data_IF_007295782285
#
_entry.id   IF_007295782285
#
_cell.length_a   1.000
_cell.length_b   1.000
_cell.length_c   1.000
_cell.angle_alpha   90.00
_cell.angle_beta   90.00
_cell.angle_gamma   90.00
#
_symmetry.space_group_name_H-M   'P 1'
#
loop_
_entity.id
_entity.type
_entity.pdbx_description
1 polymer ?
#
# COMPACT_ATOMS: atom_id res chain seq x y z
N UNK A 1 -7.21 -39.31 -5.24
CA UNK A 1 -6.35 -38.93 -3.85
C UNK A 1 -5.54 -37.19 -4.68
N UNK A 2 -4.77 -37.18 -4.71
CA UNK A 2 -3.67 -36.12 -5.36
C UNK A 2 -4.13 -35.10 -5.63
N UNK A 3 -5.35 -35.22 -6.94
CA UNK A 3 -6.42 -33.97 -7.42
C UNK A 3 -7.06 -33.64 -6.61
N UNK A 4 -7.34 -33.83 -5.28
CA UNK A 4 -8.40 -34.08 -4.59
C UNK A 4 -7.63 -32.97 -3.04
N UNK A 5 -6.49 -33.22 -3.14
CA UNK A 5 -5.53 -32.87 -2.01
C UNK A 5 -5.22 -31.36 -2.88
N UNK A 6 -4.76 -31.46 -4.22
CA UNK A 6 -4.15 -30.20 -5.02
C UNK A 6 -5.38 -29.26 -4.90
N UNK A 7 -6.68 -29.77 -5.11
CA UNK A 7 -7.82 -29.00 -4.96
C UNK A 7 -8.14 -27.88 -3.33
N UNK A 8 -8.19 -28.74 -2.41
CA UNK A 8 -8.28 -28.39 -1.09
C UNK A 8 -7.08 -27.62 -0.45
N UNK A 9 -5.75 -28.21 -1.56
CA UNK A 9 -4.93 -26.97 -0.72
C UNK A 9 -4.81 -25.98 -1.46
N UNK A 10 -4.98 -25.54 -2.47
CA UNK A 10 -5.55 -24.59 -3.58
C UNK A 10 -6.27 -23.86 -3.17
N UNK A 11 -7.66 -24.37 -2.94
CA UNK A 11 -8.76 -23.34 -2.38
C UNK A 11 -8.06 -23.54 -0.61
N UNK A 12 -7.63 -23.83 0.21
CA UNK A 12 -7.07 -23.30 1.76
C UNK A 12 -5.81 -22.08 1.48
N UNK A 13 -5.05 -22.26 0.59
CA UNK A 13 -4.14 -21.41 0.07
C UNK A 13 -4.25 -19.96 -0.62
N UNK A 14 -5.22 -20.67 -0.97
CA UNK A 14 -6.07 -19.08 -2.25
C UNK A 14 -7.07 -18.69 -2.17
N UNK A 15 -8.17 -19.70 -1.40
CA UNK A 15 -9.13 -19.38 -1.74
C UNK A 15 -10.24 -19.95 -2.58
N UNK A 16 -11.73 -20.18 -2.87
CA UNK A 16 -12.04 -20.82 -4.14
C UNK A 16 -11.17 -20.31 -5.16
N UNK A 17 -10.65 -20.77 -5.88
CA UNK A 17 -10.22 -20.90 -6.98
C UNK A 17 -11.68 -20.97 -8.28
N UNK A 18 -11.44 -20.13 -9.00
CA UNK A 18 -12.47 -19.76 -10.12
C UNK A 18 -12.61 -21.27 -11.35
N UNK A 19 -13.40 -21.86 -11.40
CA UNK A 19 -13.49 -22.95 -12.38
C UNK A 19 -12.79 -22.74 -13.82
N UNK A 20 -11.95 -21.87 -13.73
CA UNK A 20 -11.66 -21.69 -15.61
C UNK A 20 -9.96 -21.56 -15.94
N UNK A 21 -9.06 -22.20 -15.30
CA UNK A 21 -7.91 -22.38 -15.24
C UNK A 21 -7.69 -23.77 -15.57
N UNK A 22 -6.40 -24.17 -16.34
CA UNK A 22 -5.72 -25.16 -16.65
C UNK A 22 -4.88 -25.37 -15.43
N UNK A 23 -5.34 -25.37 -14.18
CA UNK A 23 -4.31 -25.20 -12.94
C UNK A 23 -3.34 -26.53 -13.06
N UNK A 24 -1.96 -26.34 -12.92
CA UNK A 24 -1.13 -27.58 -13.46
C UNK A 24 -0.52 -27.42 -11.54
N UNK A 25 -0.52 -28.45 -11.49
CA UNK A 25 0.17 -28.81 -9.51
C UNK A 25 0.52 -30.46 -9.80
N UNK A 26 2.10 -29.82 -9.50
CA UNK A 26 2.80 -31.04 -9.18
C UNK A 26 3.44 -30.87 -7.66
N UNK A 27 3.45 -32.54 -6.99
CA UNK A 27 4.00 -32.91 -5.29
C UNK A 27 5.10 -33.58 -5.84
N UNK A 28 6.00 -33.38 -5.38
CA UNK A 28 7.70 -34.19 -4.87
C UNK A 28 7.00 -34.73 -3.49
N UNK A 29 7.69 -35.77 -3.44
CA UNK A 29 8.39 -36.30 -2.05
C UNK A 29 6.97 -36.22 -0.88
N UNK A 30 5.48 -36.98 -1.65
CA UNK A 30 4.52 -36.99 -0.61
C UNK A 30 4.49 -38.09 0.57
N UNK A 31 4.79 -37.97 1.42
CA UNK A 31 4.70 -38.30 3.12
C UNK A 31 3.33 -38.64 4.04
N UNK A 32 2.94 -39.63 4.65
CA UNK A 32 1.90 -39.14 5.52
C UNK A 32 1.64 -40.43 6.54
N UNK A 33 1.69 -39.85 7.48
CA UNK A 33 1.73 -39.99 9.15
C UNK A 33 0.18 -40.45 9.67
N UNK A 34 -0.03 -40.72 10.53
CA UNK A 34 -1.35 -40.50 11.66
C UNK A 34 -0.67 -39.84 12.85
N UNK A 35 -1.32 -38.57 13.80
CA UNK A 35 -0.72 -38.20 14.81
C UNK A 35 -1.28 -38.80 15.92
N UNK A 36 -1.05 -38.63 16.89
CA UNK A 36 -1.28 -39.30 18.18
C UNK A 36 -2.68 -38.72 18.50
N UNK A 37 -3.29 -37.69 17.82
CA UNK A 37 -4.97 -36.98 18.41
C UNK A 37 -5.25 -37.67 17.22
N UNK A 38 -5.06 -38.25 16.37
CA UNK A 38 -6.24 -39.01 15.29
C UNK A 38 -6.54 -38.20 14.23
N UNK A 39 -5.41 -36.65 13.93
CA UNK A 39 -5.28 -36.58 12.77
C UNK A 39 -4.52 -36.41 11.45
N UNK A 40 -4.73 -36.63 10.18
CA UNK A 40 -3.18 -37.10 9.37
C UNK A 40 -2.52 -35.96 8.97
N UNK A 41 -1.36 -36.12 9.12
CA UNK A 41 -0.40 -35.37 8.70
C UNK A 41 0.72 -35.52 7.50
N UNK A 42 0.06 -34.70 6.52
CA UNK A 42 1.32 -35.03 5.01
C UNK A 42 2.36 -33.98 5.27
N UNK A 43 3.20 -34.49 4.62
CA UNK A 43 4.36 -33.80 4.33
C UNK A 43 4.50 -33.75 3.08
N UNK A 44 4.95 -33.08 2.23
CA UNK A 44 5.45 -32.90 1.18
C UNK A 44 6.79 -32.49 0.97
N UNK A 45 7.63 -32.27 0.36
CA UNK A 45 8.93 -31.79 -0.14
C UNK A 45 8.70 -30.74 -0.73
N UNK A 46 8.00 -30.69 -2.16
CA UNK A 46 7.64 -29.40 -3.05
C UNK A 46 6.58 -29.32 -3.53
N UNK A 47 5.59 -28.29 -3.59
CA UNK A 47 4.43 -28.27 -4.33
C UNK A 47 4.91 -27.43 -5.55
N UNK A 48 4.38 -27.47 -6.78
CA UNK A 48 4.77 -26.53 -7.56
C UNK A 48 3.09 -26.27 -7.98
N UNK A 49 2.40 -24.84 -8.25
CA UNK A 49 1.50 -24.47 -9.18
C UNK A 49 1.25 -23.51 -9.95
N UNK A 50 1.03 -23.06 -11.07
CA UNK A 50 0.96 -22.35 -11.97
C UNK A 50 -0.59 -21.96 -12.55
N UNK A 51 0.14 -21.37 -13.50
CA UNK A 51 -1.70 -20.46 -13.77
C UNK A 51 -2.80 -20.22 -13.27
N UNK A 52 -2.28 -19.95 -11.72
CA UNK A 52 -3.58 -20.25 -10.75
C UNK A 52 -4.06 -18.42 -11.50
N UNK A 53 -5.87 -18.62 -11.13
CA UNK A 53 -6.60 -17.13 -10.99
C UNK A 53 -7.30 -17.58 -10.27
N UNK A 54 -7.36 -16.67 -9.07
CA UNK A 54 -8.58 -16.79 -8.49
C UNK A 54 -10.11 -15.23 -8.34
N UNK A 55 -10.94 -15.71 -8.25
CA UNK A 55 -11.59 -14.71 -8.31
C UNK A 55 -12.46 -14.23 -7.26
N UNK A 56 -12.68 -13.09 -6.41
CA UNK A 56 -13.55 -12.99 -5.31
C UNK A 56 -13.83 -11.64 -5.44
N UNK A 57 -15.62 -11.80 -5.70
CA UNK A 57 -16.05 -10.59 -6.31
C UNK A 57 -15.63 -9.57 -7.60
N UNK A 58 -15.38 -8.72 -7.53
CA UNK A 58 -15.38 -7.93 -8.57
C UNK A 58 -13.13 -7.69 -8.60
N UNK A 59 -12.40 -8.51 -7.77
CA UNK A 59 -11.22 -8.74 -7.47
C UNK A 59 -10.76 -9.65 -8.17
N UNK A 60 -10.07 -9.69 -9.28
CA UNK A 60 -8.96 -10.85 -9.52
C UNK A 60 -7.46 -10.95 -9.36
N UNK A 61 -7.29 -11.94 -8.42
CA UNK A 61 -5.86 -12.32 -8.56
C UNK A 61 -5.41 -13.61 -9.57
N UNK A 62 -4.59 -13.04 -10.55
CA UNK A 62 -3.52 -14.45 -11.07
C UNK A 62 -2.22 -14.10 -10.61
N UNK A 63 -1.78 -15.78 -10.60
CA UNK A 63 -0.35 -15.91 -9.94
C UNK A 63 0.08 -16.81 -11.00
N UNK A 64 1.26 -16.68 -11.68
CA UNK A 64 2.01 -17.10 -12.87
C UNK A 64 2.52 -18.50 -12.41
N UNK A 65 3.10 -18.54 -11.00
CA UNK A 65 3.47 -19.67 -10.48
C UNK A 65 3.72 -19.61 -8.79
N UNK A 66 3.49 -20.65 -8.10
CA UNK A 66 3.48 -20.74 -6.88
C UNK A 66 4.08 -21.58 -6.45
N UNK A 67 5.54 -21.78 -5.72
CA UNK A 67 6.02 -23.16 -5.19
C UNK A 67 6.42 -22.89 -3.76
N UNK A 68 6.00 -24.12 -3.20
CA UNK A 68 6.30 -24.45 -1.89
C UNK A 68 7.24 -25.66 -1.60
N UNK A 69 7.79 -25.27 -0.43
CA UNK A 69 9.10 -26.33 -0.30
C UNK A 69 9.18 -26.60 1.36
N UNK A 70 9.00 -27.75 1.54
CA UNK A 70 9.21 -28.57 3.04
C UNK A 70 7.66 -28.24 3.70
N UNK A 71 6.76 -28.83 3.24
CA UNK A 71 4.95 -28.68 3.42
C UNK A 71 5.17 -29.42 4.43
N UNK A 72 3.91 -29.01 5.53
CA UNK A 72 3.23 -29.97 6.14
C UNK A 72 1.76 -29.61 6.26
N UNK A 73 1.24 -30.11 5.81
CA UNK A 73 -0.38 -30.30 5.76
C UNK A 73 -1.15 -31.15 7.69
N UNK A 74 -1.96 -30.27 8.27
CA UNK A 74 -2.64 -31.17 9.08
C UNK A 74 -4.17 -31.07 8.56
N UNK A 75 -4.19 -32.81 8.69
CA UNK A 75 -5.76 -32.88 8.23
C UNK A 75 -6.42 -33.60 9.01
N UNK A 76 -8.22 -33.00 9.50
CA UNK A 76 -8.88 -33.75 10.30
C UNK A 76 -10.31 -33.93 9.34
N UNK A 77 -10.83 -35.13 9.81
CA UNK A 77 -11.72 -35.57 9.06
C UNK A 77 -13.25 -35.43 10.14
N UNK A 78 -13.46 -34.79 9.42
CA UNK A 78 -15.08 -34.10 10.35
C UNK A 78 -16.42 -34.64 9.09
N UNK A 79 -17.25 -35.22 9.53
CA UNK A 79 -18.32 -35.85 9.16
C UNK A 79 -17.98 -37.04 7.79
N UNK A 80 -16.93 -37.18 7.93
CA UNK A 80 -16.22 -38.03 6.65
C UNK A 80 -15.81 -37.25 5.91
N UNK A 81 -15.54 -35.66 5.13
CA UNK A 81 -14.92 -35.02 4.87
C UNK A 81 -13.21 -34.64 5.69
N UNK A 82 -12.54 -35.01 4.32
CA UNK A 82 -11.22 -34.59 4.86
C UNK A 82 -11.21 -32.76 5.33
N UNK A 83 -11.04 -32.00 5.88
CA UNK A 83 -10.19 -30.58 5.97
C UNK A 83 -9.15 -30.51 6.65
N UNK A 84 -8.41 -28.86 5.81
CA UNK A 84 -7.15 -28.76 5.87
C UNK A 84 -7.36 -28.14 7.19
N UNK A 85 -6.85 -28.26 8.66
CA UNK A 85 -6.60 -27.50 9.52
C UNK A 85 -5.49 -26.39 9.28
N UNK A 86 -4.30 -27.10 9.18
CA UNK A 86 -3.18 -26.08 9.05
C UNK A 86 -2.22 -26.40 7.81
N UNK A 87 -1.59 -25.24 7.43
CA UNK A 87 -0.78 -25.58 6.21
C UNK A 87 1.04 -24.71 6.51
N UNK A 88 1.63 -25.56 6.64
CA UNK A 88 2.92 -24.80 6.75
C UNK A 88 4.16 -25.13 6.02
N UNK A 89 4.83 -24.18 5.39
CA UNK A 89 5.36 -24.50 4.70
C UNK A 89 7.13 -23.53 5.18
N UNK A 90 8.23 -23.78 5.17
CA UNK A 90 9.53 -23.58 4.99
C UNK A 90 9.98 -22.35 4.41
N UNK A 91 9.70 -22.43 2.90
CA UNK A 91 9.46 -21.14 2.35
C UNK A 91 8.37 -21.50 0.83
N UNK A 92 7.90 -19.89 0.53
CA UNK A 92 7.13 -20.13 -0.43
C UNK A 92 7.47 -18.99 -1.65
N UNK A 93 7.80 -19.08 -2.48
CA UNK A 93 7.45 -18.54 -4.07
C UNK A 93 6.90 -17.97 -4.61
N UNK A 94 6.45 -16.77 -5.03
CA UNK A 94 5.51 -16.34 -5.95
C UNK A 94 6.05 -15.74 -7.34
N UNK A 95 5.91 -15.51 -8.51
CA UNK A 95 5.85 -15.47 -9.67
C UNK A 95 5.08 -14.71 -10.45
N UNK A 96 4.59 -13.52 -10.93
CA UNK A 96 3.96 -13.26 -11.70
C UNK A 96 2.70 -12.67 -11.25
N UNK A 97 2.49 -12.65 -10.12
CA UNK A 97 1.04 -12.53 -9.64
C UNK A 97 0.95 -10.86 -9.83
N UNK A 98 -0.47 -10.89 -9.98
CA UNK A 98 -1.11 -9.66 -10.36
C UNK A 98 -2.71 -9.97 -9.77
N UNK A 99 -3.02 -8.64 -9.08
CA UNK A 99 -4.29 -8.08 -8.69
C UNK A 99 -4.79 -7.15 -9.26
N UNK A 100 -6.22 -7.48 -9.95
CA UNK A 100 -7.16 -5.81 -10.41
C UNK A 100 -8.08 -6.23 -10.59
N UNK A 101 -8.85 -4.86 -10.04
CA UNK A 101 -10.47 -4.82 -9.73
C UNK A 101 -10.66 -3.33 -9.13
N UNK A 102 -11.44 -3.11 -9.27
CA UNK A 102 -12.32 -1.93 -8.72
C UNK A 102 -11.23 -1.36 -7.25
N UNK A 103 -11.16 0.00 -7.04
CA UNK A 103 -10.89 0.51 -5.74
C UNK A 103 -12.23 0.42 -4.81
N UNK A 104 -11.78 -0.42 -3.85
CA UNK A 104 -13.50 -0.62 -2.87
C UNK A 104 -13.82 0.59 -2.40
N UNK A 105 -15.33 1.00 -3.25
CA UNK A 105 -16.07 2.22 -2.25
C UNK A 105 -15.68 2.54 -0.95
N UNK A 106 -15.92 3.79 -0.54
CA UNK A 106 -16.41 4.00 0.47
C UNK A 106 -17.08 3.39 1.83
N UNK A 107 -18.15 2.93 1.21
CA UNK A 107 -18.98 1.63 1.56
C UNK A 107 -19.08 0.44 2.03
N UNK A 108 -18.00 -0.01 1.26
CA UNK A 108 -17.02 -1.50 1.53
C UNK A 108 -16.07 -1.56 2.12
N UNK A 109 -15.40 -0.20 3.08
CA UNK A 109 -14.25 -0.06 4.00
C UNK A 109 -15.21 -0.28 5.37
N UNK A 110 -17.18 -0.15 5.22
CA UNK A 110 -17.94 -0.42 6.48
C UNK A 110 -18.06 -1.90 6.82
N UNK A 111 -18.36 -2.56 5.44
CA UNK A 111 -17.98 -3.99 5.97
C UNK A 111 -16.95 -4.43 6.18
N UNK A 112 -15.58 -3.92 6.33
CA UNK A 112 -14.57 -4.48 7.17
C UNK A 112 -14.64 -3.36 8.37
N UNK A 113 -14.73 -4.14 9.54
CA UNK A 113 -15.11 -3.75 10.72
C UNK A 113 -13.80 -3.85 11.26
N UNK A 114 -12.66 -2.78 10.59
CA UNK A 114 -11.37 -3.24 11.37
C UNK A 114 -11.95 -1.94 12.53
N UNK A 115 -11.00 -2.44 13.52
CA UNK A 115 -10.91 -1.56 14.93
C UNK A 115 -10.38 -0.60 14.31
N UNK A 116 -10.88 0.88 14.68
CA UNK A 116 -10.57 2.32 14.12
C UNK A 116 -9.35 2.85 14.70
N UNK A 117 -8.78 1.56 15.99
CA UNK A 117 -7.07 1.52 16.00
C UNK A 117 -6.06 1.46 15.17
N UNK A 118 -6.23 0.72 13.86
CA UNK A 118 -5.70 -0.59 13.37
C UNK A 118 -4.61 -0.01 12.29
N UNK A 119 -4.37 1.30 12.35
CA UNK A 119 -3.19 2.05 11.32
C UNK A 119 -2.05 2.32 11.90
N UNK A 120 -1.15 2.23 11.95
CA UNK A 120 0.23 2.14 12.35
C UNK A 120 1.41 2.46 11.28
N UNK A 121 1.87 3.29 10.42
CA UNK A 121 2.89 3.58 10.10
C UNK A 121 4.11 4.04 10.08
N UNK A 122 4.86 3.77 11.15
CA UNK A 122 6.31 3.77 11.42
C UNK A 122 7.56 4.31 10.90
N UNK A 123 7.22 3.27 9.49
CA UNK A 123 8.77 3.47 8.42
C UNK A 123 8.31 4.84 8.39
N UNK A 124 7.54 5.70 8.39
CA UNK A 124 6.82 7.34 7.72
C UNK A 124 7.80 8.08 8.31
N UNK A 125 8.06 7.75 9.73
CA UNK A 125 8.46 8.39 10.45
C UNK A 125 9.99 9.46 10.50
N UNK A 126 10.73 8.05 9.58
CA UNK A 126 12.23 8.28 9.34
C UNK A 126 12.76 8.48 7.81
N UNK A 127 11.60 8.70 7.14
CA UNK A 127 11.27 8.59 5.61
C UNK A 127 12.31 10.01 4.82
N UNK A 128 12.77 9.64 4.15
CA UNK A 128 14.17 10.34 3.52
C UNK A 128 13.93 10.36 1.86
N UNK A 129 13.64 11.58 1.59
CA UNK A 129 13.74 11.62 -0.25
C UNK A 129 13.26 12.67 -0.34
N UNK A 130 12.50 12.41 -1.69
CA UNK A 130 12.26 14.03 -2.67
C UNK A 130 11.24 13.68 -3.45
N UNK A 131 9.75 14.33 -3.48
CA UNK A 131 8.96 14.42 -4.45
C UNK A 131 8.89 15.42 -5.17
N UNK A 132 8.55 15.41 -6.66
CA UNK A 132 9.06 16.50 -7.42
C UNK A 132 7.37 16.34 -8.16
N UNK A 133 6.86 17.70 -8.69
CA UNK A 133 5.71 17.79 -9.46
C UNK A 133 5.86 19.01 -10.49
N UNK A 134 5.56 18.30 -11.70
CA UNK A 134 5.86 19.62 -12.83
C UNK A 134 4.14 19.47 -13.63
N UNK A 135 3.38 21.03 -13.58
CA UNK A 135 2.54 21.21 -13.45
C UNK A 135 2.47 22.06 -15.02
N UNK A 136 2.02 21.60 -15.92
CA UNK A 136 2.06 21.89 -17.34
C UNK A 136 0.88 23.04 -17.62
N UNK A 137 1.52 24.35 -17.47
CA UNK A 137 0.80 25.92 -18.22
C UNK A 137 -0.10 26.34 -16.74
N UNK A 138 0.29 26.11 -15.78
CA UNK A 138 -0.18 26.53 -14.12
C UNK A 138 -0.51 27.44 -14.11
N UNK A 139 -0.01 28.86 -14.84
CA UNK A 139 -0.58 29.98 -14.94
C UNK A 139 -0.35 30.81 -15.83
N UNK A 140 -0.91 31.04 -16.63
CA UNK A 140 -0.24 32.16 -18.20
C UNK A 140 0.24 31.53 -19.01
N UNK A 141 0.67 30.49 -19.42
CA UNK A 141 1.49 29.74 -20.37
C UNK A 141 2.95 29.35 -19.54
N UNK A 142 3.30 29.15 -18.49
CA UNK A 142 4.36 29.01 -18.12
C UNK A 142 3.85 27.70 -17.16
N UNK A 143 5.13 27.03 -17.21
CA UNK A 143 5.20 25.81 -16.27
C UNK A 143 5.68 25.68 -15.23
N UNK A 144 5.22 25.34 -14.13
CA UNK A 144 5.40 25.49 -12.55
C UNK A 144 6.24 23.95 -12.30
N UNK A 145 7.38 23.78 -11.49
CA UNK A 145 8.37 22.82 -11.08
C UNK A 145 8.11 23.37 -9.76
N UNK A 146 7.50 22.05 -8.73
CA UNK A 146 7.51 21.78 -7.53
C UNK A 146 8.27 20.67 -6.87
N UNK A 147 9.01 21.62 -6.03
CA UNK A 147 10.55 20.28 -4.98
C UNK A 147 9.59 20.29 -3.51
N UNK A 148 9.52 19.35 -2.93
CA UNK A 148 9.15 19.01 -2.11
C UNK A 148 10.24 17.81 -1.58
N UNK A 149 11.29 17.89 -1.02
CA UNK A 149 11.69 17.17 0.44
C UNK A 149 11.38 16.96 1.05
N UNK A 150 11.97 15.43 1.91
CA UNK A 150 11.50 14.96 2.87
C UNK A 150 12.62 14.49 3.94
N UNK A 151 12.12 15.21 4.95
CA UNK A 151 13.87 14.50 6.00
C UNK A 151 13.00 14.33 7.25
N UNK A 152 14.13 13.13 7.53
CA UNK A 152 13.34 12.69 9.32
C UNK A 152 11.32 12.54 9.36
N UNK A 153 11.26 11.83 7.91
CA UNK A 153 9.91 11.55 8.36
C UNK A 153 8.75 13.42 7.73
N UNK A 154 9.42 14.31 7.91
CA UNK A 154 8.66 15.64 7.72
C UNK A 154 9.03 16.31 6.62
N UNK A 155 8.20 17.24 6.55
CA UNK A 155 7.72 18.28 5.18
C UNK A 155 7.97 19.38 5.77
N UNK A 156 9.15 20.19 5.66
CA UNK A 156 9.98 21.48 5.94
C UNK A 156 9.62 22.97 4.52
N UNK A 157 8.04 23.25 4.77
CA UNK A 157 7.44 24.11 3.82
C UNK A 157 8.35 25.59 3.51
N UNK A 158 9.23 25.83 4.23
CA UNK A 158 10.36 26.50 3.91
C UNK A 158 11.62 26.01 3.00
N UNK A 159 11.92 25.04 3.01
CA UNK A 159 12.63 24.02 1.98
C UNK A 159 11.96 23.62 0.62
N UNK A 160 10.19 23.75 0.42
CA UNK A 160 9.73 23.32 -0.65
C UNK A 160 10.29 24.73 -1.74
N UNK A 161 10.54 24.21 -2.96
CA UNK A 161 10.06 24.98 -3.73
C UNK A 161 9.01 25.09 -5.02
N UNK A 162 8.98 26.02 -5.66
CA UNK A 162 7.57 26.31 -6.66
C UNK A 162 8.63 27.15 -7.84
N UNK A 163 9.44 26.70 -8.51
CA UNK A 163 9.35 27.62 -9.52
C UNK A 163 9.28 27.48 -10.78
N UNK A 164 8.59 28.63 -11.13
CA UNK A 164 7.87 29.01 -12.20
C UNK A 164 8.35 30.56 -13.21
N UNK A 165 8.23 30.55 -14.41
CA UNK A 165 8.16 31.80 -15.17
C UNK A 165 7.56 32.86 -14.68
N UNK A 166 8.02 33.88 -13.41
CA UNK A 166 6.88 34.39 -12.91
C UNK A 166 6.98 35.13 -11.62
N UNK A 167 6.62 35.74 -10.61
CA UNK A 167 6.75 36.04 -9.38
C UNK A 167 6.69 34.86 -8.31
N UNK A 168 7.36 34.91 -7.53
CA UNK A 168 7.97 33.85 -6.73
C UNK A 168 6.43 32.80 -6.14
N UNK A 169 5.86 31.93 -6.13
CA UNK A 169 4.86 30.94 -5.63
C UNK A 169 5.88 30.42 -4.73
N UNK A 170 5.17 30.23 -3.48
CA UNK A 170 5.34 29.43 -2.41
C UNK A 170 4.43 28.73 -1.89
N UNK A 171 4.86 27.78 -1.39
CA UNK A 171 3.78 26.87 -0.52
C UNK A 171 3.83 26.52 1.25
N UNK A 172 2.79 26.19 1.72
CA UNK A 172 2.66 25.99 3.05
C UNK A 172 2.02 25.74 3.64
N UNK A 173 1.54 25.71 5.02
CA UNK A 173 0.37 25.05 5.82
C UNK A 173 -0.10 26.23 6.60
N UNK A 174 -1.37 26.14 6.92
CA UNK A 174 -2.19 26.97 7.90
C UNK A 174 -3.14 25.88 8.55
N UNK A 175 -3.92 26.58 9.33
CA UNK A 175 -5.25 25.81 10.15
C UNK A 175 -6.40 25.54 8.79
N UNK A 176 -6.18 26.11 7.70
CA UNK A 176 -7.93 25.64 6.38
C UNK A 176 -6.57 24.96 6.00
N UNK A 177 -5.52 24.77 5.79
CA UNK A 177 -4.77 23.51 4.63
C UNK A 177 -3.64 23.63 4.58
N UNK A 178 -3.05 22.91 3.25
CA UNK A 178 -2.23 22.83 2.23
C UNK A 178 -2.27 24.33 1.26
N UNK A 179 -1.37 25.38 1.05
CA UNK A 179 -1.67 25.89 0.10
C UNK A 179 -0.57 26.41 -0.84
N UNK A 180 -0.87 27.19 -1.69
CA UNK A 180 0.32 27.71 -2.58
C UNK A 180 -0.23 29.49 -2.42
N UNK A 181 0.81 29.84 -2.50
CA UNK A 181 0.49 31.39 -2.81
C UNK A 181 0.88 32.03 -3.94
N UNK A 182 0.42 32.59 -4.33
CA UNK A 182 0.81 33.30 -6.05
C UNK A 182 0.47 34.75 -5.69
N UNK A 183 0.91 35.54 -6.93
CA UNK A 183 1.01 36.88 -7.13
C UNK A 183 -0.51 37.32 -6.83
N UNK A 184 -1.44 36.65 -7.16
CA UNK A 184 -2.81 36.82 -7.49
C UNK A 184 -3.25 36.73 -6.19
N UNK A 185 -2.90 35.65 -5.23
CA UNK A 185 -3.55 35.41 -3.67
C UNK A 185 -3.10 34.02 -3.46
N UNK A 186 -3.42 33.50 -2.02
CA UNK A 186 -3.81 32.46 -2.08
C UNK A 186 -4.57 31.26 -2.65
N UNK A 187 -4.32 30.18 -3.07
CA UNK A 187 -5.20 28.96 -3.17
C UNK A 187 -4.82 27.65 -2.59
N UNK A 188 -6.11 27.19 -1.86
CA UNK A 188 -6.05 25.99 -1.21
C UNK A 188 -5.68 24.56 -1.99
N UNK A 189 -5.00 23.65 -2.14
CA UNK A 189 -4.81 22.49 -2.66
C UNK A 189 -5.27 21.38 -1.72
N UNK A 190 -5.20 21.67 -0.71
CA UNK A 190 -6.00 20.49 0.17
C UNK A 190 -6.44 21.06 1.75
N UNK A 191 -7.44 21.23 1.67
CA UNK A 191 -8.12 21.55 2.93
C UNK A 191 -8.57 20.42 3.84
N UNK A 192 -8.27 20.88 5.34
CA UNK A 192 -8.20 20.12 6.71
C UNK A 192 -9.54 20.04 6.98
N UNK A 193 -10.25 18.82 7.57
CA UNK A 193 -11.52 18.72 8.14
C UNK A 193 -11.95 19.43 9.17
N UNK A 194 -10.84 19.42 10.30
CA UNK A 194 -10.93 20.19 11.40
C UNK A 194 -9.77 20.72 11.62
N UNK A 195 -9.42 21.20 12.90
CA UNK A 195 -7.91 21.64 13.62
C UNK A 195 -8.32 21.45 15.08
N UNK A 196 -7.05 21.13 15.45
CA UNK A 196 -5.32 20.96 15.15
C UNK A 196 -6.08 19.17 14.54
N UNK A 197 -4.53 19.46 12.74
CA UNK A 197 -4.32 17.93 12.57
C UNK A 197 -3.01 17.72 12.90
N UNK A 198 -3.21 15.85 13.05
CA UNK A 198 -1.93 15.52 13.51
C UNK A 198 -0.53 15.99 13.14
N UNK A 199 0.49 15.91 13.53
CA UNK A 199 1.82 16.48 12.42
C UNK A 199 1.99 17.41 12.16
N UNK A 200 1.15 18.57 11.77
CA UNK A 200 0.81 19.47 11.57
C UNK A 200 1.47 20.77 12.55
N UNK A 201 2.68 21.68 11.81
CA UNK A 201 3.18 22.51 12.61
C UNK A 201 2.41 23.75 11.58
N UNK A 202 1.54 24.44 12.06
CA UNK A 202 0.99 25.58 11.24
C UNK A 202 2.07 27.07 10.45
N UNK A 203 1.63 27.82 10.03
CA UNK A 203 2.50 28.97 9.25
C UNK A 203 2.66 29.97 10.59
N UNK A 204 3.22 30.72 10.62
CA UNK A 204 3.68 31.39 12.00
C UNK A 204 3.94 32.93 10.69
N UNK A 205 3.10 33.92 11.37
CA UNK A 205 3.09 35.38 10.66
C UNK A 205 4.01 36.24 11.66
N UNK A 206 4.91 36.95 10.88
CA UNK A 206 5.84 37.67 12.03
C UNK A 206 4.35 38.90 12.47
N UNK A 207 5.12 39.48 13.81
CA UNK A 207 4.59 40.77 14.23
C UNK A 207 5.09 41.99 13.80
N UNK A 208 6.24 41.75 13.45
CA UNK A 208 7.42 43.09 13.17
C UNK A 208 7.05 43.58 11.73
N UNK A 209 7.02 43.01 10.68
CA UNK A 209 7.56 43.47 9.39
C UNK A 209 5.58 43.96 8.67
N UNK A 210 4.47 43.82 9.80
CA UNK A 210 3.47 44.02 8.89
C UNK A 210 2.59 42.28 8.82
N UNK A 211 1.40 42.38 8.95
CA UNK A 211 0.26 41.16 9.53
C UNK A 211 0.82 40.30 8.18
N UNK A 212 1.04 41.02 6.89
CA UNK A 212 1.41 40.02 5.48
C UNK A 212 2.72 39.26 5.59
N UNK A 213 3.61 39.32 6.63
CA UNK A 213 5.11 38.88 6.09
C UNK A 213 5.25 37.19 6.69
N UNK A 214 4.79 36.29 6.09
CA UNK A 214 5.20 34.67 6.73
C UNK A 214 6.43 34.38 7.05
N UNK A 215 6.59 34.58 8.47
CA UNK A 215 8.68 33.99 8.62
C UNK A 215 8.81 32.49 8.69
N UNK A 216 7.34 31.56 9.08
CA UNK A 216 7.86 30.53 8.95
C UNK A 216 6.54 29.61 8.19
N UNK A 217 6.45 28.46 7.00
CA UNK A 217 5.51 27.93 6.17
C UNK A 217 4.79 27.02 6.68
N UNK A 218 5.11 26.49 8.11
CA UNK A 218 4.63 25.42 8.45
C UNK A 218 5.56 24.17 8.09
N UNK A 219 5.01 23.21 8.95
CA UNK A 219 5.45 21.55 8.58
C UNK A 219 4.34 20.73 8.76
N UNK A 220 5.17 19.71 8.01
CA UNK A 220 4.29 18.25 7.88
C UNK A 220 4.98 17.16 8.17
N UNK A 221 4.70 16.23 9.37
CA UNK A 221 4.78 14.56 10.03
C UNK A 221 4.13 13.81 9.43
N UNK A 222 4.95 12.99 8.24
CA UNK A 222 4.39 12.36 7.51
C UNK A 222 3.58 11.40 7.92
N UNK A 223 3.82 10.51 9.12
CA UNK A 223 3.43 9.50 9.81
C UNK A 223 1.85 10.10 10.19
N UNK A 224 2.04 10.35 11.48
CA UNK A 224 0.55 11.30 12.40
C UNK A 224 0.10 11.69 10.99
N UNK A 225 0.37 12.25 10.26
CA UNK A 225 -0.67 12.95 9.32
C UNK A 225 -1.53 12.05 8.22
N UNK A 226 -0.80 11.12 8.23
CA UNK A 226 -1.49 10.03 7.05
C UNK A 226 -2.23 9.33 7.74
N UNK A 227 -1.54 8.39 8.73
CA UNK A 227 -2.37 8.00 10.01
C UNK A 227 -3.93 8.74 10.07
N UNK A 228 -3.72 10.02 10.80
CA UNK A 228 -4.86 10.60 10.95
C UNK A 228 -5.91 10.50 9.75
N UNK A 229 -5.74 11.35 8.29
CA UNK A 229 -6.03 10.26 7.13
C UNK A 229 -6.98 9.58 7.07
N UNK A 230 -6.17 8.33 7.07
CA UNK A 230 -6.63 7.10 7.16
C UNK A 230 -8.09 6.69 7.96
N UNK A 231 -7.69 6.97 9.39
CA UNK A 231 -8.82 6.75 10.50
C UNK A 231 -9.76 7.31 9.96
N UNK A 232 -9.55 8.50 9.37
CA UNK A 232 -10.66 10.11 9.44
C UNK A 232 -11.74 9.28 8.07
N UNK A 233 -11.22 8.12 7.80
CA UNK A 233 -12.20 7.73 6.91
C UNK A 233 -13.78 8.50 6.17
N UNK A 234 -13.54 8.80 4.96
CA UNK A 234 -14.40 10.01 4.03
C UNK A 234 -15.62 9.74 5.13
N UNK A 235 -15.69 10.82 6.33
CA UNK A 235 -16.74 11.39 6.64
C UNK A 235 -17.13 12.59 6.16
N UNK A 236 -18.16 12.93 5.83
CA UNK A 236 -18.96 14.17 5.08
C UNK A 236 -18.48 15.26 5.25
N UNK A 237 -17.88 16.15 4.38
CA UNK A 237 -17.25 17.33 4.83
C UNK A 237 -16.69 17.84 3.72
N UNK A 238 -16.50 18.97 3.59
CA UNK A 238 -15.58 20.09 2.57
C UNK A 238 -14.21 19.46 2.66
N UNK A 239 -13.58 18.59 3.14
CA UNK A 239 -12.00 18.42 3.37
C UNK A 239 -11.71 17.45 2.21
N UNK A 240 -10.56 17.67 1.78
CA UNK A 240 -9.58 17.17 0.94
C UNK A 240 -9.04 18.38 0.08
N UNK A 241 -8.96 17.47 -0.96
CA UNK A 241 -8.60 18.40 -2.15
C UNK A 241 -9.65 19.21 -2.65
N UNK A 242 -9.53 20.24 -2.96
CA UNK A 242 -10.13 21.28 -3.31
C UNK A 242 -10.68 21.40 -4.82
N UNK A 243 -11.51 21.69 -5.22
CA UNK A 243 -11.97 22.20 -6.85
C UNK A 243 -10.83 22.49 -7.74
N UNK A 244 -9.99 23.36 -7.70
CA UNK A 244 -9.36 24.03 -8.28
C UNK A 244 -8.11 23.15 -8.20
N UNK A 245 -7.65 22.39 -6.89
CA UNK A 245 -6.43 21.40 -7.06
C UNK A 245 -6.62 20.31 -8.29
N UNK A 246 -8.00 20.19 -8.44
CA UNK A 246 -8.68 18.68 -8.95
C UNK A 246 -8.54 19.11 -10.39
N UNK A 247 -8.76 20.53 -10.80
CA UNK A 247 -8.44 20.69 -12.47
C UNK A 247 -7.00 20.57 -12.78
N UNK A 248 -6.33 20.78 -11.86
CA UNK A 248 -4.48 20.87 -12.10
C UNK A 248 -4.08 19.43 -12.43
N UNK A 249 -4.43 18.57 -11.74
CA UNK A 249 -4.34 16.76 -11.88
C UNK A 249 -4.07 16.18 -13.07
N UNK A 250 -4.95 16.53 -14.19
CA UNK A 250 -4.41 16.26 -15.32
C UNK A 250 -3.67 16.74 -16.56
N UNK A 251 -3.09 18.19 -16.00
CA UNK A 251 -1.65 18.62 -16.39
C UNK A 251 -0.50 18.38 -15.12
N UNK A 252 -1.16 17.87 -14.54
CA UNK A 252 0.47 17.45 -13.11
C UNK A 252 1.00 16.54 -13.34
N UNK A 253 2.09 16.20 -13.82
CA UNK A 253 3.32 15.08 -13.66
C UNK A 253 3.85 15.25 -12.27
N UNK A 254 4.21 14.03 -11.75
CA UNK A 254 4.83 13.49 -10.43
C UNK A 254 5.76 12.63 -10.63
N UNK A 255 6.93 13.19 -10.26
CA UNK A 255 8.07 11.94 -9.99
C UNK A 255 8.68 11.77 -8.39
N UNK A 256 9.16 10.81 -7.90
CA UNK A 256 10.03 10.84 -6.76
C UNK A 256 10.24 9.79 -6.05
N UNK A 257 11.03 9.44 -5.55
CA UNK A 257 11.63 8.80 -4.63
C UNK A 257 11.63 9.01 -2.79
N UNK A 258 11.41 8.19 -2.14
CA UNK A 258 11.18 7.74 -0.74
C UNK A 258 12.09 7.02 -0.04
N UNK A 259 13.02 6.57 0.95
CA UNK A 259 13.75 5.73 1.34
C UNK A 259 12.73 5.76 2.80
N UNK A 260 12.24 4.47 2.84
CA UNK A 260 11.32 3.80 4.10
C UNK A 260 11.90 3.65 5.37
N UNK A 261 11.99 4.19 6.20
CA UNK A 261 12.44 3.77 7.46
C UNK A 261 11.87 2.19 7.99
N UNK A 262 12.82 1.82 8.90
CA UNK A 262 12.43 0.55 9.80
C UNK A 262 11.65 0.92 10.75
N UNK A 263 10.28 -0.12 10.76
CA UNK A 263 9.49 0.05 11.88
C UNK A 263 8.43 -0.71 11.81
N UNK A 264 7.58 -0.55 12.74
CA UNK A 264 6.15 -1.61 12.93
C UNK A 264 4.81 -0.95 11.81
N UNK A 265 4.54 -1.66 10.68
CA UNK A 265 3.68 -1.56 10.10
C UNK A 265 2.39 -2.41 10.35
N UNK A 266 1.14 -1.23 10.77
CA UNK A 266 -0.41 -2.27 11.11
C UNK A 266 -0.73 -1.50 9.67
N UNK A 267 -1.85 -2.76 9.03
CA UNK A 267 -2.79 -2.05 7.86
C UNK A 267 -4.25 -2.99 9.35
N UNK A 268 -5.49 -2.25 8.00
CA UNK A 268 -6.40 -3.27 8.00
C UNK A 268 -5.98 -4.79 7.68
N UNK A 269 -6.45 -5.88 8.73
CA UNK A 269 -5.54 -7.38 8.53
C UNK A 269 -4.19 -7.57 7.95
N UNK A 270 -3.54 -6.98 8.34
CA UNK A 270 -2.05 -7.08 8.03
C UNK A 270 -1.31 -6.05 9.15
N UNK A 271 -0.17 -6.94 10.13
CA UNK A 271 0.41 -6.62 10.95
C UNK A 271 2.13 -7.20 10.13
N UNK A 272 3.12 -6.28 10.39
CA UNK A 272 4.27 -6.36 9.90
C UNK A 272 5.59 -5.55 10.36
N UNK A 273 6.73 -5.76 10.34
CA UNK A 273 7.74 -4.88 10.93
C UNK A 273 8.85 -4.76 9.23
N UNK A 274 8.80 -3.40 8.89
CA UNK A 274 9.72 -3.17 7.98
C UNK A 274 11.04 -3.00 8.22
N UNK A 275 12.01 -3.37 7.84
CA UNK A 275 13.65 -3.46 8.14
C UNK A 275 14.56 -3.90 6.67
N UNK A 276 15.52 -3.08 6.88
CA UNK A 276 16.63 -2.81 5.89
C UNK A 276 16.74 -1.55 5.23
N UNK A 277 16.33 -0.64 5.83
CA UNK A 277 16.21 1.00 5.36
C UNK A 277 17.73 0.91 5.41
N UNK A 278 18.93 0.63 6.45
CA UNK A 278 20.32 1.02 5.87
C UNK A 278 20.88 0.12 4.83
N UNK A 279 20.25 -0.92 4.59
CA UNK A 279 20.38 -1.50 2.99
C UNK A 279 20.18 -1.26 1.88
N UNK A 280 19.25 0.26 1.86
CA UNK A 280 18.33 0.50 0.73
C UNK A 280 17.31 -0.16 0.23
N UNK A 281 16.89 -0.75 1.48
CA UNK A 281 15.36 -1.93 1.10
C UNK A 281 14.16 -0.99 1.24
N UNK A 282 12.97 -0.91 0.67
CA UNK A 282 11.76 -0.36 0.92
C UNK A 282 11.78 0.89 0.31
N UNK A 283 12.48 1.54 -0.30
CA UNK A 283 12.82 2.41 -1.34
C UNK A 283 11.34 2.49 -2.34
N UNK A 284 10.35 3.19 -2.33
CA UNK A 284 8.96 3.77 -2.68
C UNK A 284 9.24 4.64 -3.94
N UNK A 285 9.43 4.15 -5.13
CA UNK A 285 9.24 5.71 -6.11
C UNK A 285 7.70 5.24 -6.37
N UNK A 286 7.55 6.85 -6.76
CA UNK A 286 6.36 7.82 -7.20
C UNK A 286 6.55 7.84 -8.83
N UNK A 287 5.46 7.64 -9.87
CA UNK A 287 5.70 8.19 -10.99
C UNK A 287 4.35 8.47 -11.56
N UNK A 288 3.84 9.66 -12.35
CA UNK A 288 2.92 9.88 -13.23
C UNK A 288 2.84 10.93 -13.90
N UNK A 289 2.44 10.51 -15.47
CA UNK A 289 2.48 11.81 -15.90
C UNK A 289 1.20 12.84 -15.77
N UNK A 290 0.22 12.10 -15.42
CA UNK A 290 -1.12 13.06 -14.99
C UNK A 290 -1.59 12.30 -13.35
N UNK A 291 -1.73 13.22 -12.76
CA UNK A 291 -2.24 12.12 -11.58
C UNK A 291 -3.93 12.48 -11.57
N UNK A 292 -4.80 13.10 -12.74
CA UNK A 292 -5.66 12.75 -12.73
C UNK A 292 -5.99 11.50 -13.72
N UNK A 293 -5.43 11.07 -14.29
CA UNK A 293 -5.59 9.30 -15.09
C UNK A 293 -4.64 8.47 -14.22
N UNK A 294 -3.58 8.42 -13.34
CA UNK A 294 -2.66 7.65 -13.32
C UNK A 294 -1.81 8.03 -12.37
N UNK A 295 -1.22 6.89 -11.41
CA UNK A 295 -0.87 7.19 -10.26
C UNK A 295 0.15 5.62 -10.10
N UNK A 296 1.39 5.91 -10.48
CA UNK A 296 2.20 4.09 -9.94
C UNK A 296 2.99 4.48 -8.98
N UNK A 297 3.11 3.69 -7.76
CA UNK A 297 3.84 3.48 -6.84
C UNK A 297 5.11 1.87 -6.78
N UNK A 298 6.08 2.09 -7.07
CA UNK A 298 6.86 1.25 -7.33
C UNK A 298 7.86 0.71 -5.72
N UNK A 299 7.63 -0.33 -5.36
CA UNK A 299 8.40 -0.60 -4.15
C UNK A 299 9.58 -1.22 -4.18
N UNK A 300 10.93 -1.37 -4.34
CA UNK A 300 11.68 -1.90 -5.02
C UNK A 300 12.37 -2.59 -3.56
N UNK A 301 12.84 -3.92 -3.26
CA UNK A 301 13.39 -4.39 -2.52
C UNK A 301 12.68 -4.40 -1.32
N UNK A 302 11.33 -4.91 -1.55
CA UNK A 302 10.41 -4.84 -0.05
C UNK A 302 11.14 -6.07 0.90
N UNK A 303 11.16 -5.59 2.27
CA UNK A 303 11.71 -6.73 3.12
C UNK A 303 11.33 -6.31 4.01
N UNK A 304 10.19 -7.25 4.76
CA UNK A 304 9.29 -7.21 6.17
C UNK A 304 9.43 -8.31 6.50
N UNK A 305 9.34 -8.27 7.87
CA UNK A 305 9.29 -9.45 9.08
C UNK A 305 8.46 -9.69 9.94
N UNK A 306 8.06 -10.67 10.52
CA UNK A 306 6.91 -10.92 11.59
C UNK A 306 5.99 -10.77 11.37
N UNK A 307 5.48 -11.07 10.01
CA UNK A 307 3.89 -10.63 9.53
C UNK A 307 2.88 -11.18 9.84
N UNK A 308 1.77 -10.98 10.13
CA UNK A 308 0.63 -11.63 10.37
C UNK A 308 -0.12 -11.12 9.34
N UNK A 309 -1.27 -12.00 8.91
CA UNK A 309 -2.32 -11.54 7.75
C UNK A 309 -3.66 -12.03 8.06
N UNK A 310 -4.51 -11.40 8.03
CA UNK A 310 -5.96 -11.88 8.24
C UNK A 310 -6.86 -11.24 6.66
N UNK A 311 -6.96 -12.51 6.19
CA UNK A 311 -8.36 -12.67 5.06
C UNK A 311 -9.49 -13.52 5.44
N UNK A 312 -10.61 -12.55 5.81
CA UNK A 312 -12.08 -13.34 6.23
C UNK A 312 -11.48 -13.87 7.42
N UNK A 313 -11.76 -15.07 7.32
CA UNK A 313 -11.69 -16.64 8.24
C UNK A 313 -9.86 -17.07 8.39
N UNK A 314 -9.20 -16.58 6.94
CA UNK A 314 -8.14 -16.93 6.96
C UNK A 314 -7.00 -16.41 7.80
N UNK A 315 -5.86 -16.97 8.79
CA UNK A 315 -4.93 -16.36 9.41
C UNK A 315 -3.80 -16.90 8.65
N UNK A 316 -2.78 -16.30 8.31
CA UNK A 316 -1.65 -16.25 8.12
C UNK A 316 -0.47 -15.76 8.88
N UNK A 317 0.86 -16.11 8.77
CA UNK A 317 2.23 -15.90 9.48
C UNK A 317 2.63 -16.03 8.83
N UNK A 318 3.96 -15.27 8.09
CA UNK A 318 5.54 -15.58 8.14
C UNK A 318 6.63 -15.01 8.91
N UNK A 319 7.99 -15.35 8.42
CA UNK A 319 8.82 -14.97 9.44
C UNK A 319 9.33 -13.19 8.20
N UNK A 320 9.59 -13.74 7.23
CA UNK A 320 9.76 -12.88 6.01
C UNK A 320 9.41 -12.88 4.90
N UNK A 321 9.29 -11.30 4.52
CA UNK A 321 8.25 -11.52 3.49
C UNK A 321 9.48 -10.48 2.20
N UNK A 322 9.99 -11.11 0.73
CA UNK A 322 10.87 -10.36 0.64
C UNK A 322 10.71 -10.02 -0.99
N UNK A 323 10.94 -9.42 -2.53
CA UNK A 323 10.48 -8.79 -3.25
C UNK A 323 10.35 -7.43 -3.55
N UNK A 324 9.63 -7.31 -4.97
CA UNK A 324 9.31 -6.17 -5.52
C UNK A 324 7.46 -5.81 -5.75
N UNK A 325 7.47 -5.11 -5.15
CA UNK A 325 6.03 -4.44 -5.41
C UNK A 325 5.71 -3.09 -6.43
N UNK A 326 4.79 -3.71 -7.23
CA UNK A 326 4.06 -2.30 -8.33
C UNK A 326 2.47 -2.09 -7.84
N UNK A 327 2.39 -0.97 -7.27
CA UNK A 327 0.65 -0.27 -7.46
C UNK A 327 0.56 0.25 -8.21
N UNK A 328 -0.52 0.19 -9.10
CA UNK A 328 -1.08 1.60 -10.17
C UNK A 328 -2.62 1.35 -9.56
N UNK A 329 -2.75 2.73 -9.35
CA UNK A 329 -4.10 3.66 -9.43
C UNK A 329 -4.75 4.29 -10.67
N UNK A 330 -5.51 3.98 -11.49
CA UNK A 330 -5.99 4.76 -12.68
C UNK A 330 -7.22 4.55 -12.77
N UNK A 331 -7.59 5.97 -13.84
CA UNK A 331 -9.17 5.79 -13.70
C UNK A 331 -9.23 4.92 -15.29
N UNK A 332 -10.08 4.35 -15.60
CA UNK A 332 -10.81 3.85 -16.75
C UNK A 332 -12.15 4.03 -16.66
N UNK A 333 -12.96 4.52 -17.59
CA UNK A 333 -14.00 5.40 -18.08
C UNK A 333 -14.09 6.20 -17.10
N UNK A 334 -15.31 6.21 -15.92
CA UNK A 334 -15.50 7.32 -15.04
C UNK A 334 -14.82 6.08 -13.68
N UNK A 335 -14.53 4.91 -13.66
CA UNK A 335 -14.10 4.12 -12.40
C UNK A 335 -12.53 4.07 -12.12
N UNK A 336 -12.17 4.02 -10.68
CA UNK A 336 -11.21 4.40 -10.23
C UNK A 336 -10.52 2.87 -10.26
N UNK A 337 -9.22 2.31 -11.05
CA UNK A 337 -8.92 1.02 -11.03
C UNK A 337 -7.70 1.05 -9.94
N UNK A 338 -7.49 -0.83 -9.23
CA UNK A 338 -6.52 -1.19 -9.25
C UNK A 338 -5.57 -1.91 -9.76
N UNK A 339 -4.38 -1.67 -9.73
CA UNK A 339 -3.35 -3.15 -10.31
C UNK A 339 -2.44 -3.30 -9.42
N UNK A 340 -1.96 -4.26 -8.66
CA UNK A 340 -1.05 -4.93 -8.28
C UNK A 340 -0.03 -5.99 -8.81
N UNK A 341 0.79 -5.45 -8.96
CA UNK A 341 2.09 -6.77 -9.37
C UNK A 341 3.38 -7.01 -8.52
N UNK A 342 3.28 -7.96 -8.73
CA UNK A 342 4.72 -8.73 -7.76
C UNK A 342 5.11 -9.56 -8.60
N UNK A 343 6.76 -9.29 -9.53
CA UNK A 343 6.99 -10.04 -10.21
C UNK A 343 7.63 -11.64 -10.04
N UNK A 344 7.96 -11.06 -8.65
CA UNK A 344 8.49 -12.18 -7.76
C UNK A 344 8.49 -12.00 -6.03
N UNK A 345 7.92 -13.10 -5.59
CA UNK A 345 7.82 -12.58 -3.56
C UNK A 345 8.69 -14.06 -3.38
N UNK A 346 9.00 -13.81 -2.33
CA UNK A 346 9.27 -15.39 -1.37
C UNK A 346 9.01 -15.28 0.24
N UNK A 347 8.58 -15.70 0.87
CA UNK A 347 8.21 -15.96 1.95
C UNK A 347 8.87 -16.82 2.69
N UNK A 348 9.10 -16.77 4.00
CA UNK A 348 10.27 -17.57 4.86
C UNK A 348 9.02 -17.99 5.96
N UNK A 349 9.02 -19.80 6.46
CA UNK A 349 8.36 -20.05 7.63
C UNK A 349 6.80 -19.31 7.44
N UNK A 350 6.22 -19.49 6.64
CA UNK A 350 4.95 -19.87 6.01
C UNK A 350 4.13 -20.52 6.61
N UNK A 351 3.07 -19.78 7.51
CA UNK A 351 1.57 -20.87 8.43
C UNK A 351 0.80 -20.32 8.55
N UNK A 352 0.25 -20.82 8.17
CA UNK A 352 -1.49 -21.02 7.82
C UNK A 352 -2.93 -21.93 8.71
N UNK A 353 -3.24 -20.67 8.92
CA UNK A 353 -4.38 -21.60 10.40
C UNK A 353 -5.10 -20.89 10.72
#
# INVERSE_FOLDING_TARGET
MAAALAASLLNFVLGSAGGDAANRVTFEGLSSRFTDDGALGIAIRKVEAASLRIASGPLVVEVGQLALHQVALLVRVEGGRPRIERVEAASAELSGVKVDGPLPDAAARAAVQADPCAWTLAPLAAAEGTLRAEIVDAHLLFDANVKVPIRHGGVDFNEASVEHVGPDSRMGVSRMGVYVDAPNGRSYLYQFPSTPVAGVEYERRGALLGPWAVTQRGKLQLQPFLEGLLRQGRGHGTAGLTDPARQLFDRTSVSGHVQLGDGHLTLPGVEAEMGGSSEGRNTVRLHSKAVGRELTVEIAGLSVRNVVARVGALKGRCREVAGDVTLRVFVEGTQLRLAVTVPALKLSALHLG
#
